data_IF_691840326340
#
_entry.id   IF_691840326340
#
_cell.length_a   1.000
_cell.length_b   1.000
_cell.length_c   1.000
_cell.angle_alpha   90.00
_cell.angle_beta   90.00
_cell.angle_gamma   90.00
#
_symmetry.space_group_name_H-M   'P 1'
#
loop_
_entity.id
_entity.type
_entity.pdbx_description
1 polymer ?
#
# COMPACT_ATOMS: atom_id res chain seq x y z
N UNK A 1 40.66 91.45 -2.33
CA UNK A 1 39.73 90.51 -2.47
C UNK A 1 38.53 90.70 -1.33
N UNK A 2 37.14 90.81 -1.99
CA UNK A 2 35.80 91.02 -1.82
C UNK A 2 35.10 89.60 -1.75
N UNK A 3 35.41 88.95 -0.57
CA UNK A 3 34.26 87.30 -0.39
C UNK A 3 33.31 87.73 -1.52
N UNK A 4 32.81 86.50 -1.78
CA UNK A 4 31.43 86.10 -2.94
C UNK A 4 30.54 85.78 -1.74
N UNK A 5 29.35 86.37 -1.60
CA UNK A 5 28.68 85.56 -0.77
C UNK A 5 27.66 84.78 -1.65
N UNK A 6 27.66 83.57 -0.77
CA UNK A 6 26.80 82.84 -0.99
C UNK A 6 25.34 82.69 -0.72
N UNK A 7 24.43 82.89 -1.88
CA UNK A 7 22.98 82.96 -1.90
C UNK A 7 22.42 81.35 -1.21
N UNK A 8 22.47 81.21 0.03
CA UNK A 8 21.94 80.18 0.57
C UNK A 8 20.31 80.51 -0.31
N UNK A 9 19.72 79.52 -0.72
CA UNK A 9 18.07 79.36 -1.73
C UNK A 9 17.71 78.98 -0.53
N UNK A 10 17.22 79.95 0.06
CA UNK A 10 15.91 78.99 1.19
C UNK A 10 14.89 78.58 0.46
N UNK A 11 14.61 77.40 -0.11
CA UNK A 11 13.52 76.79 -0.20
C UNK A 11 11.93 76.45 0.64
N UNK A 12 12.25 76.83 1.61
CA UNK A 12 11.35 76.21 2.84
C UNK A 12 10.37 77.59 3.13
N UNK A 13 10.80 78.72 3.09
CA UNK A 13 10.14 80.40 3.46
C UNK A 13 8.23 79.94 2.96
N UNK A 14 8.08 79.48 2.07
CA UNK A 14 6.74 79.90 1.31
C UNK A 14 6.08 78.08 1.86
N UNK A 15 5.97 77.36 2.28
CA UNK A 15 5.72 75.69 2.47
C UNK A 15 4.98 76.37 3.68
N UNK A 16 3.82 76.01 4.06
CA UNK A 16 2.97 76.07 5.49
C UNK A 16 3.78 74.64 5.95
N UNK A 17 3.99 74.48 7.15
CA UNK A 17 4.57 73.26 8.16
C UNK A 17 3.50 71.95 8.26
N UNK A 18 2.20 72.56 8.40
CA UNK A 18 1.27 72.00 8.84
C UNK A 18 0.91 71.09 7.46
N UNK A 19 0.91 71.45 6.20
CA UNK A 19 0.87 70.82 4.90
C UNK A 19 1.60 69.72 4.84
N UNK A 20 3.74 70.30 4.65
CA UNK A 20 4.81 69.52 4.82
C UNK A 20 4.24 68.05 6.20
N UNK A 21 3.69 68.38 7.48
CA UNK A 21 3.65 67.68 8.23
C UNK A 21 2.55 65.88 7.36
N UNK A 22 1.33 66.59 6.68
CA UNK A 22 0.34 66.05 6.62
C UNK A 22 1.23 65.15 5.16
N UNK A 23 1.86 65.49 4.41
CA UNK A 23 2.08 64.60 3.06
C UNK A 23 3.40 63.64 3.98
N UNK A 24 4.27 64.07 5.51
CA UNK A 24 5.07 63.09 5.74
C UNK A 24 4.29 62.03 5.75
N UNK A 25 2.84 62.00 6.86
CA UNK A 25 2.44 60.50 7.60
C UNK A 25 1.43 60.26 6.40
N UNK A 26 1.43 61.18 5.21
CA UNK A 26 0.65 60.20 4.06
C UNK A 26 1.64 59.15 3.50
N UNK A 27 2.54 59.48 3.46
CA UNK A 27 3.84 58.97 2.97
C UNK A 27 4.35 57.64 3.98
N UNK A 28 4.44 57.96 5.26
CA UNK A 28 4.48 57.09 6.21
C UNK A 28 3.47 56.25 6.43
N UNK A 29 2.34 56.41 5.90
CA UNK A 29 1.46 55.72 5.96
C UNK A 29 1.34 54.56 4.69
N UNK A 30 1.29 55.41 3.79
CA UNK A 30 1.91 54.56 2.34
C UNK A 30 2.94 53.60 2.08
N UNK A 31 4.30 53.81 3.16
CA UNK A 31 4.89 53.06 3.38
C UNK A 31 4.92 51.86 4.33
N UNK A 32 4.17 52.10 5.04
CA UNK A 32 3.96 51.08 6.24
C UNK A 32 2.57 49.84 5.37
N UNK A 33 1.98 50.52 4.59
CA UNK A 33 1.10 49.71 3.73
C UNK A 33 1.87 49.08 2.16
N UNK A 34 2.63 49.90 1.98
CA UNK A 34 3.86 48.55 1.40
C UNK A 34 4.79 47.61 1.95
N UNK A 35 5.20 48.15 3.08
CA UNK A 35 6.14 46.90 3.88
C UNK A 35 5.13 46.27 4.31
N UNK A 36 3.92 46.36 5.05
CA UNK A 36 2.96 45.48 5.06
C UNK A 36 2.83 44.12 3.74
N UNK A 37 2.63 44.82 2.87
CA UNK A 37 2.08 44.29 1.09
C UNK A 37 3.78 43.38 0.42
N UNK A 38 4.60 43.90 1.34
CA UNK A 38 6.28 43.16 0.83
C UNK A 38 6.54 42.38 1.38
N UNK A 39 5.81 42.15 2.85
CA UNK A 39 6.61 41.14 3.95
C UNK A 39 5.17 39.91 3.78
N UNK A 40 4.00 40.10 3.30
CA UNK A 40 3.16 38.87 3.00
C UNK A 40 3.07 38.55 1.64
N UNK A 41 4.15 38.84 0.96
CA UNK A 41 4.70 38.99 -0.59
C UNK A 41 4.51 37.38 -0.52
N UNK A 42 4.12 36.59 -1.82
CA UNK A 42 4.58 35.12 -1.77
C UNK A 42 5.18 35.24 -3.15
N UNK A 43 6.13 34.56 -3.21
CA UNK A 43 6.81 34.13 -4.29
C UNK A 43 6.09 33.17 -5.26
N UNK A 44 5.28 33.57 -6.28
CA UNK A 44 4.75 32.03 -6.70
C UNK A 44 5.40 32.17 -8.12
N UNK A 45 6.42 32.29 -8.45
CA UNK A 45 7.19 31.81 -10.00
C UNK A 45 7.96 30.91 -9.23
N UNK A 46 8.22 30.73 -8.39
CA UNK A 46 9.47 29.77 -7.96
C UNK A 46 9.16 28.86 -7.01
N UNK A 47 7.56 29.00 -6.63
CA UNK A 47 7.05 28.07 -5.38
C UNK A 47 7.05 26.62 -6.09
N UNK A 48 7.64 25.54 -5.21
CA UNK A 48 7.31 24.32 -5.87
C UNK A 48 7.50 23.92 -4.26
N UNK A 49 6.71 22.09 -4.29
CA UNK A 49 6.71 21.38 -3.72
C UNK A 49 7.15 20.60 -4.02
N UNK A 50 7.29 19.58 -2.75
CA UNK A 50 7.89 17.89 -2.72
C UNK A 50 7.58 17.17 -2.20
N UNK A 51 7.29 15.80 -3.50
CA UNK A 51 6.58 14.38 -2.95
C UNK A 51 7.62 13.50 -2.42
N UNK A 52 7.66 12.98 -1.75
CA UNK A 52 8.85 12.45 -0.74
C UNK A 52 7.72 10.92 -0.43
N UNK A 53 8.23 9.49 -1.00
CA UNK A 53 7.97 8.52 -0.36
C UNK A 53 9.24 7.40 -0.89
N UNK A 54 9.44 5.79 -0.35
CA UNK A 54 10.10 5.11 -0.79
C UNK A 54 9.34 5.03 -2.23
N UNK A 55 7.99 4.80 -2.16
CA UNK A 55 7.45 4.24 -3.37
C UNK A 55 6.07 4.36 -3.66
N UNK A 56 5.95 4.87 -5.13
CA UNK A 56 4.79 5.35 -5.56
C UNK A 56 3.66 4.00 -5.98
N UNK A 57 3.26 3.39 -5.06
CA UNK A 57 2.04 2.48 -5.30
C UNK A 57 0.99 2.85 -4.29
N UNK A 58 0.46 1.86 -4.34
CA UNK A 58 -1.08 1.91 -3.95
C UNK A 58 -1.16 1.49 -2.54
N UNK A 59 -1.73 2.08 -1.83
CA UNK A 59 -1.46 2.07 -0.11
C UNK A 59 -0.05 1.61 0.13
N UNK A 60 0.89 2.80 -0.03
CA UNK A 60 2.36 3.50 0.64
C UNK A 60 1.71 4.69 1.08
N UNK A 61 2.08 5.30 1.91
CA UNK A 61 2.31 6.89 2.45
C UNK A 61 2.86 7.80 1.95
N UNK A 62 2.86 8.54 0.95
CA UNK A 62 3.65 9.88 0.17
C UNK A 62 3.39 11.00 0.89
N UNK A 63 4.17 11.21 1.53
CA UNK A 63 4.52 12.65 2.18
C UNK A 63 4.48 13.64 0.92
N UNK A 64 4.04 14.51 1.74
CA UNK A 64 3.90 16.08 0.15
C UNK A 64 4.07 17.53 1.43
N UNK A 65 5.61 18.11 0.70
CA UNK A 65 5.86 18.80 1.48
C UNK A 65 5.87 20.27 0.93
N UNK A 66 6.17 21.56 1.29
CA UNK A 66 5.70 22.78 0.93
C UNK A 66 7.09 23.73 1.50
N UNK A 67 8.24 23.59 0.37
CA UNK A 67 9.17 24.70 1.44
C UNK A 67 8.92 26.19 0.87
N UNK A 68 7.93 26.96 1.03
CA UNK A 68 7.53 28.44 0.64
C UNK A 68 7.58 28.64 1.38
N UNK A 69 8.50 30.02 1.57
CA UNK A 69 8.88 31.08 2.63
C UNK A 69 7.56 32.21 2.59
N UNK A 70 6.71 32.49 3.93
CA UNK A 70 5.73 33.55 3.73
C UNK A 70 4.43 33.19 3.55
N UNK A 71 4.54 31.74 3.22
CA UNK A 71 3.07 31.13 3.55
C UNK A 71 2.24 30.95 4.88
N UNK A 72 1.20 31.56 4.35
CA UNK A 72 0.11 31.41 5.79
C UNK A 72 -1.23 30.13 5.69
N UNK A 73 -1.25 29.23 4.58
CA UNK A 73 -2.14 28.97 4.28
C UNK A 73 -1.88 28.10 3.22
N UNK A 74 -2.09 26.91 3.20
CA UNK A 74 -1.97 25.61 2.43
C UNK A 74 -3.12 24.79 2.34
N UNK A 75 -3.49 24.40 0.94
CA UNK A 75 -4.50 23.72 0.68
C UNK A 75 -4.00 22.57 -0.26
N UNK A 76 -4.10 21.45 0.16
CA UNK A 76 -3.47 20.26 -1.30
C UNK A 76 -5.15 19.52 -1.47
N UNK A 77 -4.79 19.83 -3.26
CA UNK A 77 -5.97 18.45 -3.34
C UNK A 77 -5.58 17.66 -4.05
N UNK A 78 -5.38 16.38 -3.43
CA UNK A 78 -4.49 14.87 -4.16
C UNK A 78 -5.24 14.48 -5.64
N UNK A 79 -6.04 15.02 -5.94
CA UNK A 79 -6.72 14.25 -7.32
C UNK A 79 -7.31 13.29 -7.52
N UNK A 80 -7.95 12.48 -6.14
CA UNK A 80 -8.29 11.54 -5.86
C UNK A 80 -9.84 12.05 -5.38
N UNK A 81 -10.21 12.75 -5.18
CA UNK A 81 -11.46 12.95 -4.17
C UNK A 81 -11.41 13.00 -3.03
N UNK A 82 -10.57 12.62 -2.14
CA UNK A 82 -10.05 12.91 -0.83
C UNK A 82 -10.24 14.08 -0.53
N UNK A 83 -10.69 14.67 0.79
CA UNK A 83 -10.67 15.98 1.71
C UNK A 83 -9.26 16.51 0.96
N UNK A 84 -9.83 18.14 1.28
CA UNK A 84 -8.87 19.19 1.22
C UNK A 84 -7.54 18.93 2.19
N UNK A 85 -6.49 19.30 2.30
CA UNK A 85 -5.44 18.98 3.10
C UNK A 85 -5.06 20.80 3.35
N UNK A 86 -5.41 20.72 4.59
CA UNK A 86 -4.87 22.39 5.25
C UNK A 86 -3.72 22.95 5.66
N UNK A 87 -2.29 21.61 5.93
CA UNK A 87 -0.96 21.88 6.29
C UNK A 87 0.06 22.18 5.67
N UNK A 88 1.03 22.64 6.01
CA UNK A 88 2.21 22.79 5.12
C UNK A 88 2.68 21.38 4.90
N UNK A 89 2.81 20.68 5.46
CA UNK A 89 3.10 18.80 5.46
C UNK A 89 2.24 18.10 5.51
N UNK A 90 1.84 17.44 4.75
CA UNK A 90 0.30 16.71 4.59
C UNK A 90 1.33 14.89 4.37
N UNK A 91 0.46 14.47 4.52
CA UNK A 91 0.39 12.90 4.87
C UNK A 91 -0.80 12.13 3.54
N UNK A 92 -0.57 11.59 2.41
CA UNK A 92 -1.53 10.98 1.95
C UNK A 92 -1.47 9.47 1.20
N UNK A 93 -2.46 8.49 1.15
CA UNK A 93 -2.42 7.65 0.48
C UNK A 93 -3.47 7.25 -0.57
N UNK A 94 -2.77 6.80 -1.66
CA UNK A 94 -4.13 6.50 -2.85
C UNK A 94 -4.37 5.00 -2.66
N UNK A 95 -5.89 4.68 -2.74
CA UNK A 95 -6.34 3.57 -2.84
C UNK A 95 -6.00 2.58 -4.06
N UNK A 96 -6.06 3.41 -5.13
CA UNK A 96 -6.70 2.94 -7.04
C UNK A 96 -5.10 3.05 -7.37
N UNK A 97 -4.44 2.61 -8.19
CA UNK A 97 -3.48 2.91 -9.32
C UNK A 97 -3.69 3.91 -10.18
N UNK A 98 -3.08 4.93 -10.83
CA UNK A 98 -3.49 5.59 -11.61
C UNK A 98 -2.48 7.03 -11.68
N UNK A 99 -3.01 7.64 -12.53
CA UNK A 99 -2.36 9.28 -12.57
C UNK A 99 -2.95 10.22 -12.16
N UNK A 100 -2.18 10.56 -11.07
CA UNK A 100 -3.02 11.44 -10.15
C UNK A 100 -2.44 13.20 -10.55
N UNK A 101 -3.28 14.18 -10.75
CA UNK A 101 -2.61 15.37 -10.54
C UNK A 101 -2.87 16.42 -9.24
N UNK A 102 -2.10 16.52 -8.17
CA UNK A 102 -1.90 17.08 -7.15
C UNK A 102 -1.88 18.25 -6.87
N UNK A 103 -2.20 19.28 -6.45
CA UNK A 103 -2.35 20.46 -6.70
C UNK A 103 -2.12 21.35 -5.18
N UNK A 104 -1.28 22.00 -5.17
CA UNK A 104 -0.87 22.97 -4.02
C UNK A 104 -1.86 24.49 -4.15
N UNK A 105 -2.70 24.65 -3.54
CA UNK A 105 -2.82 26.22 -3.10
C UNK A 105 -2.54 26.84 -2.49
N UNK A 106 -1.85 28.12 -2.11
CA UNK A 106 -1.09 28.87 -1.26
C UNK A 106 -2.01 30.15 -0.67
N UNK A 107 -2.06 30.93 0.34
CA UNK A 107 -2.60 31.87 0.27
C UNK A 107 -4.42 32.53 -0.53
N UNK A 108 -4.85 31.23 -1.46
CA UNK A 108 -5.87 31.67 -2.23
C UNK A 108 -5.10 32.03 -3.61
N UNK A 109 -4.01 32.36 -3.63
CA UNK A 109 -3.25 32.68 -4.89
C UNK A 109 -2.62 32.39 -6.00
N UNK A 110 -1.64 31.62 -4.75
CA UNK A 110 -0.56 30.55 -5.72
C UNK A 110 -1.33 29.02 -6.10
N UNK A 111 -1.27 28.51 -6.88
CA UNK A 111 -1.56 27.46 -7.22
C UNK A 111 -0.40 26.59 -8.34
N UNK A 112 0.00 25.79 -8.01
CA UNK A 112 0.97 24.67 -8.43
C UNK A 112 0.33 23.23 -8.80
N UNK A 113 0.86 22.25 -9.62
CA UNK A 113 0.22 21.25 -10.15
C UNK A 113 1.24 19.89 -10.34
N UNK A 114 0.86 18.89 -9.94
CA UNK A 114 2.64 18.45 -10.22
C UNK A 114 1.13 16.59 -10.70
N UNK A 115 1.86 15.84 -11.78
CA UNK A 115 1.12 14.29 -11.68
C UNK A 115 2.25 13.96 -10.96
N UNK A 116 1.84 12.65 -10.56
CA UNK A 116 2.15 11.40 -10.03
C UNK A 116 1.73 10.46 -10.53
N UNK A 117 2.46 8.96 -10.93
CA UNK A 117 1.73 7.70 -10.73
C UNK A 117 2.15 6.74 -10.45
N UNK A 118 0.94 6.35 -9.75
CA UNK A 118 0.58 5.36 -8.59
C UNK A 118 0.28 4.25 -9.08
N UNK A 119 1.38 3.02 -8.85
CA UNK A 119 1.69 1.47 -9.15
C UNK A 119 0.49 0.95 -8.21
N UNK A 120 0.11 -0.27 -8.90
CA UNK A 120 -0.30 -0.89 -7.50
C UNK A 120 0.57 -2.22 -6.87
N UNK A 121 0.51 -1.94 -5.71
CA UNK A 121 1.57 -2.65 -4.79
C UNK A 121 1.48 -4.41 -5.16
N UNK A 122 0.95 -4.82 -5.98
CA UNK A 122 0.87 -6.18 -7.07
C UNK A 122 1.89 -5.91 -7.81
N UNK A 123 2.55 -4.98 -8.40
CA UNK A 123 4.18 -5.03 -9.34
C UNK A 123 4.87 -5.19 -9.03
N UNK A 124 5.38 -4.91 -7.71
CA UNK A 124 6.84 -4.49 -7.50
C UNK A 124 7.30 -6.30 -7.12
N UNK A 125 7.01 -6.86 -8.09
CA UNK A 125 7.71 -8.47 -7.09
C UNK A 125 9.31 -8.44 -7.50
N UNK A 126 9.66 -8.69 -6.40
CA UNK A 126 11.10 -8.95 -6.35
C UNK A 126 11.28 -10.25 -7.30
N UNK A 127 11.58 -9.73 -8.85
CA UNK A 127 12.17 -11.07 -10.11
C UNK A 127 13.59 -11.83 -9.21
N UNK A 128 14.14 -11.10 -8.45
CA UNK A 128 14.88 -12.40 -8.16
C UNK A 128 14.59 -13.38 -6.59
N UNK A 129 13.70 -12.85 -6.26
CA UNK A 129 12.70 -14.07 -5.49
C UNK A 129 11.71 -14.86 -6.68
N UNK A 130 11.52 -14.72 -7.88
CA UNK A 130 10.85 -15.82 -8.65
C UNK A 130 11.51 -16.76 -9.20
N UNK A 131 11.50 -18.15 -8.91
CA UNK A 131 12.16 -19.54 -9.27
C UNK A 131 12.04 -19.12 -10.79
N UNK A 132 12.94 -19.98 -11.63
CA UNK A 132 13.07 -19.86 -12.78
C UNK A 132 12.82 -21.56 -13.17
N UNK A 133 11.45 -22.04 -13.74
CA UNK A 133 12.02 -23.08 -14.36
C UNK A 133 12.29 -23.49 -15.43
N UNK A 134 13.15 -24.53 -15.79
CA UNK A 134 13.87 -25.27 -16.45
C UNK A 134 12.59 -26.12 -17.12
N UNK A 135 12.61 -26.20 -18.72
CA UNK A 135 11.74 -26.92 -18.92
C UNK A 135 12.02 -26.98 -21.00
N UNK A 136 12.28 -27.79 -21.77
CA UNK A 136 12.07 -27.77 -23.19
C UNK A 136 11.20 -26.96 -23.84
N UNK A 137 11.23 -26.53 -24.79
CA UNK A 137 10.09 -25.54 -25.55
C UNK A 137 9.23 -26.25 -26.24
N UNK A 138 9.09 -27.43 -26.16
CA UNK A 138 8.20 -28.36 -26.96
C UNK A 138 8.51 -30.02 -26.70
N UNK A 139 7.54 -30.68 -26.13
CA UNK A 139 7.55 -32.11 -25.62
C UNK A 139 6.16 -32.87 -26.45
N UNK A 140 6.73 -33.97 -26.82
CA UNK A 140 5.29 -34.76 -27.32
C UNK A 140 4.60 -35.41 -26.35
N UNK A 141 3.19 -35.88 -26.83
CA UNK A 141 2.29 -36.46 -26.45
C UNK A 141 3.26 -37.41 -25.67
N UNK A 142 2.79 -37.95 -24.55
CA UNK A 142 3.47 -39.72 -23.88
C UNK A 142 4.67 -39.84 -23.68
N UNK A 143 5.35 -38.62 -23.58
CA UNK A 143 7.04 -38.57 -23.37
C UNK A 143 7.29 -37.98 -21.90
N UNK A 144 7.73 -39.15 -21.08
CA UNK A 144 8.46 -38.17 -19.59
C UNK A 144 9.39 -37.56 -19.75
N UNK A 145 8.87 -36.19 -18.87
CA UNK A 145 9.61 -35.11 -19.30
C UNK A 145 10.19 -34.66 -17.81
N UNK A 146 11.30 -34.63 -17.24
CA UNK A 146 12.16 -34.06 -15.95
C UNK A 146 12.42 -32.55 -16.37
N UNK A 147 11.25 -32.01 -14.74
CA UNK A 147 11.37 -30.78 -14.88
C UNK A 147 12.53 -30.32 -13.88
N UNK A 148 12.74 -29.19 -13.84
CA UNK A 148 14.22 -28.48 -13.16
C UNK A 148 13.96 -26.80 -12.99
N UNK A 149 14.23 -26.46 -11.68
CA UNK A 149 14.25 -24.94 -11.71
C UNK A 149 15.40 -24.68 -10.72
N UNK A 150 15.94 -23.60 -10.79
CA UNK A 150 16.63 -22.12 -10.17
C UNK A 150 16.03 -21.12 -9.58
N UNK A 151 16.30 -21.22 -8.40
CA UNK A 151 16.06 -20.18 -7.35
C UNK A 151 17.24 -19.81 -6.66
N UNK A 152 17.51 -18.14 -6.47
CA UNK A 152 18.37 -17.70 -5.76
C UNK A 152 17.69 -17.29 -3.69
N UNK A 153 18.28 -18.48 -3.14
CA UNK A 153 17.64 -18.66 -2.08
C UNK A 153 17.94 -20.51 -1.11
N UNK A 154 17.46 -20.40 0.05
CA UNK A 154 17.24 -22.07 0.59
C UNK A 154 15.52 -22.53 0.16
N UNK A 155 15.61 -23.59 -0.50
CA UNK A 155 14.61 -24.12 -0.40
C UNK A 155 13.96 -25.29 0.09
N UNK A 156 12.78 -25.15 0.65
CA UNK A 156 12.10 -26.86 1.55
C UNK A 156 10.95 -27.26 1.33
N UNK A 157 10.49 -26.72 0.57
CA UNK A 157 8.72 -27.28 -0.60
C UNK A 157 9.07 -26.58 -1.53
N UNK A 158 8.42 -27.39 -2.99
CA UNK A 158 7.72 -27.52 -4.08
C UNK A 158 6.49 -27.76 -4.15
N UNK A 159 5.94 -26.90 -4.99
CA UNK A 159 4.52 -27.01 -5.42
C UNK A 159 4.43 -27.05 -7.25
N UNK A 160 4.46 -27.66 -7.85
CA UNK A 160 4.16 -27.61 -9.26
C UNK A 160 3.05 -28.23 -9.66
N UNK A 161 2.45 -27.43 -10.63
CA UNK A 161 1.30 -27.55 -11.41
C UNK A 161 1.65 -27.61 -13.41
N UNK A 162 0.67 -28.57 -13.72
CA UNK A 162 1.80 -28.65 -15.38
C UNK A 162 0.88 -28.29 -16.34
N UNK A 163 -0.31 -27.67 -15.62
CA UNK A 163 -1.54 -26.85 -16.74
C UNK A 163 -2.36 -27.93 -17.55
N UNK A 164 -2.43 -29.05 -17.01
CA UNK A 164 -3.64 -29.74 -17.47
C UNK A 164 -4.76 -29.88 -16.42
N UNK A 165 -4.82 -30.60 -15.27
CA UNK A 165 -5.65 -31.09 -14.37
C UNK A 165 -6.09 -29.46 -13.63
N UNK A 166 -5.43 -28.40 -13.83
CA UNK A 166 -5.76 -26.78 -12.68
C UNK A 166 -5.59 -26.89 -11.68
N UNK A 167 -4.71 -28.84 -10.95
CA UNK A 167 -4.50 -28.79 -9.69
C UNK A 167 -3.22 -29.06 -9.45
N UNK A 168 -2.77 -28.78 -8.43
CA UNK A 168 -1.31 -29.71 -7.60
C UNK A 168 -1.20 -30.74 -8.43
N UNK A 169 0.30 -31.04 -9.07
CA UNK A 169 0.31 -32.26 -9.28
C UNK A 169 1.49 -32.70 -8.74
N UNK A 170 2.44 -32.34 -8.26
CA UNK A 170 3.58 -32.96 -7.64
C UNK A 170 4.52 -31.94 -6.77
N UNK A 171 5.12 -32.69 -5.78
CA UNK A 171 5.77 -31.58 -4.72
C UNK A 171 7.22 -31.68 -3.96
N UNK A 172 8.00 -32.87 -5.27
CA UNK A 172 9.30 -32.83 -5.25
C UNK A 172 10.11 -31.88 -6.00
N UNK A 173 11.48 -32.19 -5.31
CA UNK A 173 12.60 -31.30 -6.14
C UNK A 173 12.88 -31.37 -7.45
N UNK A 174 12.62 -31.86 -8.61
CA UNK A 174 12.71 -32.39 -9.76
C UNK A 174 12.05 -33.13 -10.18
N UNK A 175 10.20 -32.84 -10.34
CA UNK A 175 9.40 -34.17 -11.08
C UNK A 175 9.22 -34.82 -12.45
N UNK A 176 9.33 -35.85 -12.48
CA UNK A 176 8.66 -36.03 -13.74
C UNK A 176 7.25 -36.35 -14.20
N UNK A 177 6.70 -35.36 -15.38
CA UNK A 177 5.60 -35.41 -15.46
C UNK A 177 5.32 -35.85 -17.23
N UNK A 178 4.10 -36.46 -17.59
CA UNK A 178 4.00 -36.79 -18.75
C UNK A 178 2.49 -36.24 -19.26
N UNK A 179 3.02 -35.52 -20.72
CA UNK A 179 1.43 -34.62 -20.93
C UNK A 179 0.60 -35.60 -21.60
N UNK A 180 -0.75 -35.87 -21.25
CA UNK A 180 -1.42 -36.97 -22.15
C UNK A 180 -2.66 -35.95 -23.16
N UNK A 181 -2.50 -34.52 -23.10
CA UNK A 181 -3.32 -33.94 -23.92
C UNK A 181 -2.20 -32.59 -25.17
N UNK A 182 -2.74 -32.89 -26.10
CA UNK A 182 -1.71 -31.49 -27.06
C UNK A 182 -1.49 -30.21 -26.65
N UNK A 183 -1.00 -29.11 -27.12
CA UNK A 183 -1.24 -27.90 -27.26
C UNK A 183 -0.63 -27.19 -25.87
N UNK A 184 -0.95 -25.49 -25.75
CA UNK A 184 0.33 -24.90 -25.04
C UNK A 184 -0.49 -25.46 -23.50
N UNK A 185 0.79 -25.54 -23.37
CA UNK A 185 0.28 -25.92 -21.31
C UNK A 185 1.48 -24.60 -20.56
N UNK A 186 0.80 -24.40 -19.70
CA UNK A 186 1.71 -23.49 -18.81
C UNK A 186 1.70 -24.42 -17.18
N UNK A 187 3.13 -24.24 -17.20
CA UNK A 187 3.79 -25.32 -16.16
C UNK A 187 3.65 -23.74 -14.81
N UNK A 188 3.63 -23.78 -13.73
CA UNK A 188 3.76 -23.04 -12.54
C UNK A 188 4.50 -24.09 -11.52
N UNK A 189 4.98 -22.90 -10.69
CA UNK A 189 6.09 -23.54 -9.34
C UNK A 189 5.70 -22.36 -8.39
N UNK A 190 5.38 -22.80 -7.35
CA UNK A 190 5.80 -22.35 -5.94
C UNK A 190 6.70 -23.31 -5.12
N UNK A 191 7.94 -22.01 -4.53
CA UNK A 191 8.62 -22.37 -3.93
C UNK A 191 8.76 -22.06 -2.24
N UNK A 192 8.66 -22.90 -1.17
CA UNK A 192 8.45 -22.70 0.39
C UNK A 192 6.76 -21.87 0.53
N UNK A 193 6.07 -22.45 -0.30
CA UNK A 193 4.71 -21.84 0.26
C UNK A 193 4.57 -20.29 -0.61
N UNK A 194 5.43 -19.95 -1.31
CA UNK A 194 5.20 -18.27 -1.49
C UNK A 194 4.46 -18.20 -2.77
N UNK A 195 3.32 -18.16 -2.40
CA UNK A 195 2.67 -17.67 -3.32
C UNK A 195 2.31 -16.51 -4.15
N UNK A 196 3.13 -15.54 -3.35
CA UNK A 196 3.58 -14.04 -3.96
C UNK A 196 4.46 -14.26 -5.19
N UNK A 197 5.33 -15.31 -5.16
CA UNK A 197 6.53 -15.23 -6.18
C UNK A 197 6.18 -16.83 -7.11
N UNK A 198 5.39 -17.16 -7.80
CA UNK A 198 5.08 -17.75 -8.40
C UNK A 198 5.82 -17.86 -9.92
N UNK A 199 6.53 -18.83 -10.15
CA UNK A 199 7.18 -19.37 -11.70
C UNK A 199 5.78 -19.22 -12.61
N UNK A 200 6.16 -19.24 -13.39
CA UNK A 200 4.92 -19.27 -14.85
C UNK A 200 6.34 -19.68 -15.92
N UNK A 201 6.24 -20.84 -16.72
CA UNK A 201 6.66 -21.38 -17.67
C UNK A 201 5.23 -21.70 -18.90
N UNK A 202 5.29 -21.25 -20.10
CA UNK A 202 4.31 -22.11 -21.29
C UNK A 202 5.43 -22.77 -21.53
N UNK A 203 5.03 -24.26 -22.11
CA UNK A 203 5.96 -25.57 -23.00
C UNK A 203 4.44 -25.32 -23.77
N UNK A 204 5.21 -26.13 -25.05
CA UNK A 204 3.93 -26.59 -26.50
C UNK A 204 4.15 -27.90 -26.39
N UNK A 205 2.82 -28.51 -26.47
CA UNK A 205 2.86 -30.40 -26.17
C UNK A 205 2.68 -30.67 -27.83
N UNK A 206 3.36 -31.25 -28.76
CA UNK A 206 3.14 -31.62 -30.17
C UNK A 206 2.34 -32.60 -29.88
N UNK A 207 0.95 -32.62 -30.81
CA UNK A 207 0.77 -34.68 -30.78
C UNK A 207 1.34 -35.35 -31.36
N UNK A 208 0.85 -36.52 -30.62
CA UNK A 208 2.06 -37.97 -30.92
C UNK A 208 1.75 -38.50 -32.77
N UNK A 209 2.82 -38.46 -33.05
CA UNK A 209 2.74 -38.80 -34.53
C UNK A 209 2.00 -39.98 -34.85
N UNK A 210 1.09 -40.33 -35.03
CA UNK A 210 0.19 -41.25 -36.02
C UNK A 210 1.52 -41.85 -37.22
N UNK A 211 2.35 -43.16 -36.95
CA UNK A 211 2.73 -43.42 -37.86
C UNK A 211 1.69 -44.16 -38.65
N UNK A 212 0.71 -44.29 -39.59
CA UNK A 212 0.09 -44.83 -40.27
C UNK A 212 0.86 -46.09 -40.46
N UNK A 213 0.09 -47.55 -39.97
CA UNK A 213 0.65 -48.44 -40.14
C UNK A 213 0.18 -48.28 -41.83
N UNK A 214 1.07 -48.70 -42.74
CA UNK A 214 0.65 -49.23 -44.10
C UNK A 214 0.01 -50.81 -44.04
N UNK A 215 -1.06 -50.85 -43.72
CA UNK A 215 -1.79 -52.17 -44.00
C UNK A 215 -1.98 -52.18 -45.58
N UNK A 216 -1.23 -53.34 -45.61
CA UNK A 216 -1.15 -53.70 -47.20
C UNK A 216 -2.55 -54.52 -47.33
N UNK A 217 -2.85 -54.40 -48.91
CA UNK A 217 -4.31 -54.23 -49.02
C UNK A 217 -5.06 -55.54 -48.50
N UNK A 218 -6.15 -55.44 -48.89
CA UNK A 218 -6.85 -56.55 -48.63
C UNK A 218 -7.87 -56.59 -47.25
N UNK A 219 -8.40 -55.48 -46.68
CA UNK A 219 -10.40 -55.73 -46.41
C UNK A 219 -10.83 -54.33 -45.68
N UNK A 220 -11.69 -54.23 -47.07
CA UNK A 220 -12.84 -52.86 -46.69
C UNK A 220 -13.68 -53.27 -45.40
N UNK A 221 -13.65 -53.05 -44.36
CA UNK A 221 -14.39 -53.15 -43.58
C UNK A 221 -15.61 -51.65 -43.30
N UNK A 222 -16.65 -51.31 -43.92
CA UNK A 222 -17.42 -50.31 -44.18
C UNK A 222 -17.85 -49.96 -43.00
N UNK A 223 -18.00 -48.49 -42.56
CA UNK A 223 -18.62 -47.87 -41.87
C UNK A 223 -19.31 -48.43 -40.43
N UNK A 224 -19.58 -47.21 -39.30
CA UNK A 224 -19.51 -47.08 -38.13
C UNK A 224 -20.98 -47.43 -37.65
N UNK A 225 -21.68 -48.52 -37.18
CA UNK A 225 -22.36 -48.83 -36.85
C UNK A 225 -22.88 -48.44 -35.04
N UNK A 226 -23.62 -47.85 -35.02
CA UNK A 226 -24.53 -47.00 -33.66
C UNK A 226 -24.26 -47.89 -32.47
N UNK A 227 -24.20 -47.11 -32.04
CA UNK A 227 -24.04 -46.62 -29.78
C UNK A 227 -25.15 -48.26 -29.49
N UNK A 228 -24.46 -49.13 -29.36
CA UNK A 228 -24.88 -50.40 -28.52
C UNK A 228 -25.42 -49.74 -26.95
N UNK A 229 -26.83 -50.11 -27.09
CA UNK A 229 -27.19 -50.02 -25.37
C UNK A 229 -26.76 -50.77 -24.43
N UNK A 230 -26.62 -50.37 -23.56
CA UNK A 230 -25.76 -50.65 -21.89
C UNK A 230 -27.06 -51.97 -21.89
N UNK A 231 -26.73 -53.44 -22.40
CA UNK A 231 -27.98 -54.27 -21.37
C UNK A 231 -27.54 -54.45 -20.16
N UNK A 232 -28.51 -54.24 -19.28
CA UNK A 232 -28.60 -54.33 -17.91
C UNK A 232 -28.02 -55.33 -17.27
N UNK A 233 -26.64 -55.29 -16.58
CA UNK A 233 -25.95 -56.50 -16.13
C UNK A 233 -26.87 -56.92 -14.79
N UNK A 234 -27.65 -57.39 -14.87
CA UNK A 234 -28.52 -58.28 -14.02
C UNK A 234 -27.24 -59.42 -13.05
N UNK A 235 -27.05 -59.19 -12.11
CA UNK A 235 -25.83 -59.93 -10.90
C UNK A 235 -26.62 -61.13 -11.09
N UNK A 236 -25.78 -62.44 -11.00
CA UNK A 236 -26.82 -63.88 -10.92
C UNK A 236 -27.00 -64.32 -8.99
N UNK A 237 -28.48 -64.47 -8.85
CA UNK A 237 -28.81 -64.77 -7.80
C UNK A 237 -28.05 -65.79 -7.25
N UNK A 238 -27.25 -65.29 -5.92
CA UNK A 238 -26.33 -65.72 -4.83
C UNK A 238 -26.96 -65.01 -3.54
N UNK A 239 -26.70 -65.73 -2.32
CA UNK A 239 -27.19 -65.75 -1.06
C UNK A 239 -26.79 -64.11 -0.69
N UNK A 240 -27.19 -63.31 -0.22
CA UNK A 240 -26.72 -62.20 0.34
C UNK A 240 -25.26 -62.77 1.35
N UNK A 241 -24.51 -62.38 0.71
CA UNK A 241 -22.93 -62.53 2.05
C UNK A 241 -23.01 -61.19 2.81
N UNK A 242 -22.82 -61.09 3.97
CA UNK A 242 -22.66 -60.77 5.03
C UNK A 242 -21.53 -59.52 5.03
N UNK A 243 -21.74 -57.92 4.68
CA UNK A 243 -20.14 -57.27 4.19
C UNK A 243 -19.42 -57.77 5.40
N UNK A 244 -18.47 -57.80 4.61
CA UNK A 244 -17.10 -57.78 5.83
C UNK A 244 -16.70 -56.71 6.34
N UNK A 245 -17.11 -55.80 6.05
CA UNK A 245 -17.02 -54.90 7.01
C UNK A 245 -17.36 -54.60 8.08
N UNK A 246 -18.83 -55.29 8.03
CA UNK A 246 -19.46 -55.90 9.86
C UNK A 246 -18.86 -56.14 10.77
N UNK A 247 -18.00 -57.86 10.13
CA UNK A 247 -16.96 -58.19 11.12
C UNK A 247 -15.94 -57.48 12.00
N UNK A 248 -15.33 -56.58 10.66
CA UNK A 248 -14.87 -55.93 11.36
C UNK A 248 -14.78 -54.54 12.38
N UNK A 249 -15.87 -54.30 12.29
CA UNK A 249 -16.39 -53.52 13.36
C UNK A 249 -16.56 -53.86 14.94
N UNK A 250 -16.83 -54.84 14.69
CA UNK A 250 -17.26 -55.77 16.36
C UNK A 250 -16.04 -55.83 16.69
N UNK A 251 -14.41 -56.16 16.13
CA UNK A 251 -13.28 -56.30 17.18
C UNK A 251 -12.08 -54.84 16.87
N UNK A 252 -12.79 -53.69 16.64
CA UNK A 252 -11.74 -52.90 16.65
C UNK A 252 -11.76 -52.13 18.21
N UNK A 253 -10.99 -52.14 18.81
CA UNK A 253 -10.36 -51.51 20.38
C UNK A 253 -10.30 -50.44 20.58
N UNK A 254 -11.47 -50.15 21.24
CA UNK A 254 -12.10 -48.59 22.06
C UNK A 254 -10.77 -48.20 22.50
N UNK A 255 -9.68 -47.79 21.91
CA UNK A 255 -9.21 -46.41 22.89
C UNK A 255 -9.81 -45.43 23.11
N UNK A 256 -9.17 -44.68 24.47
CA UNK A 256 -9.80 -44.26 24.71
C UNK A 256 -9.80 -42.70 24.24
N UNK A 257 -10.70 -42.11 23.67
CA UNK A 257 -10.04 -40.68 22.86
C UNK A 257 -9.50 -39.83 23.61
N UNK A 258 -8.57 -39.66 22.90
CA UNK A 258 -7.44 -38.16 23.43
C UNK A 258 -8.71 -37.38 23.97
N UNK A 259 -7.96 -36.36 24.92
CA UNK A 259 -8.86 -35.05 25.30
C UNK A 259 -8.84 -34.22 24.31
N UNK A 260 -9.73 -33.58 23.91
CA UNK A 260 -10.00 -32.32 23.15
C UNK A 260 -8.70 -31.37 23.59
N UNK A 261 -7.47 -31.59 23.34
CA UNK A 261 -6.19 -30.57 22.92
C UNK A 261 -6.95 -29.33 22.35
N UNK A 262 -7.12 -27.95 22.62
CA UNK A 262 -7.26 -26.78 21.56
C UNK A 262 -6.37 -26.81 20.24
N UNK A 263 -6.90 -26.98 19.09
CA UNK A 263 -6.59 -26.61 18.10
C UNK A 263 -5.93 -25.48 17.89
N UNK A 264 -4.68 -25.27 17.71
CA UNK A 264 -3.92 -24.04 17.17
C UNK A 264 -4.56 -23.35 16.13
N UNK A 265 -5.33 -22.03 16.67
CA UNK A 265 -5.72 -21.08 15.61
C UNK A 265 -5.20 -21.45 14.59
N UNK A 266 -6.25 -21.23 13.61
CA UNK A 266 -5.92 -21.21 12.31
C UNK A 266 -5.18 -19.61 12.13
N UNK A 267 -4.58 -19.05 11.47
CA UNK A 267 -3.99 -17.40 10.90
C UNK A 267 -5.13 -17.05 10.89
N UNK A 268 -6.14 -16.24 11.42
CA UNK A 268 -7.55 -15.15 11.00
C UNK A 268 -6.81 -14.53 9.63
N UNK A 269 -7.78 -14.63 9.16
CA UNK A 269 -7.55 -13.33 7.52
C UNK A 269 -7.17 -11.88 8.76
N UNK A 270 -6.23 -11.30 8.29
CA UNK A 270 -5.94 -10.13 9.27
C UNK A 270 -7.70 -9.34 9.55
N UNK A 271 -7.65 -9.40 10.42
CA UNK A 271 -9.24 -8.66 11.44
C UNK A 271 -8.85 -7.21 10.68
N UNK A 272 -9.75 -6.99 10.14
CA UNK A 272 -9.85 -5.07 9.48
C UNK A 272 -9.91 -4.75 11.47
N UNK A 273 -8.94 -3.63 11.03
CA UNK A 273 -8.53 -3.02 12.62
C UNK A 273 -9.91 -1.90 13.23
N UNK A 274 -10.37 -1.99 14.55
CA UNK A 274 -11.12 -1.52 14.98
C UNK A 274 -11.53 0.05 14.61
N UNK A 275 -13.04 0.21 13.92
CA UNK A 275 -12.99 1.54 13.72
C UNK A 275 -13.21 2.77 14.74
N UNK A 276 -12.29 4.07 14.71
CA UNK A 276 -11.93 5.06 15.55
C UNK A 276 -12.36 6.44 15.08
N UNK A 277 -13.20 7.44 16.18
CA UNK A 277 -13.14 8.37 15.13
C UNK A 277 -12.20 8.88 15.67
N UNK A 278 -12.16 10.48 14.61
CA UNK A 278 -10.73 11.26 15.29
C UNK A 278 -11.18 12.07 16.63
N UNK A 279 -12.09 12.19 17.14
CA UNK A 279 -12.72 12.50 18.44
C UNK A 279 -11.96 11.56 19.25
N UNK A 280 -12.32 10.42 19.04
CA UNK A 280 -11.98 9.11 19.75
C UNK A 280 -10.61 9.08 20.21
N UNK A 281 -10.12 8.88 19.06
CA UNK A 281 -8.38 9.07 19.09
C UNK A 281 -7.89 10.22 20.06
N UNK A 282 -8.23 11.50 19.55
CA UNK A 282 -7.37 12.46 20.57
C UNK A 282 -7.50 12.34 21.91
N UNK A 283 -9.50 11.87 22.41
CA UNK A 283 -9.29 11.44 23.73
C UNK A 283 -8.34 10.37 24.24
N UNK A 284 -7.84 9.45 23.18
CA UNK A 284 -6.89 8.80 24.04
C UNK A 284 -5.69 9.12 24.00
N UNK A 285 -5.71 9.70 22.71
CA UNK A 285 -4.00 10.55 23.28
C UNK A 285 -3.71 12.01 24.06
N UNK A 286 -4.90 12.26 24.76
CA UNK A 286 -5.05 13.23 26.16
C UNK A 286 -4.88 12.35 26.90
N UNK A 287 -5.26 10.97 27.46
CA UNK A 287 -5.16 10.20 28.15
C UNK A 287 -3.68 9.81 28.38
N UNK A 288 -2.90 9.32 27.05
CA UNK A 288 -1.42 9.66 27.24
C UNK A 288 -0.76 10.46 27.70
N UNK A 289 -1.32 11.96 27.26
CA UNK A 289 -0.64 12.81 28.23
C UNK A 289 -0.48 13.29 29.70
N UNK A 290 -1.72 12.69 30.53
CA UNK A 290 -2.04 12.32 31.45
C UNK A 290 -1.51 10.66 31.87
N UNK A 291 -0.76 10.01 31.54
CA UNK A 291 -0.21 8.87 31.81
C UNK A 291 -1.43 8.16 32.01
N UNK A 292 -2.42 8.08 31.38
CA UNK A 292 -3.53 7.31 31.98
C UNK A 292 -3.33 6.15 31.20
N UNK A 293 -2.46 6.30 29.82
CA UNK A 293 -2.66 5.56 29.08
C UNK A 293 -1.51 5.36 28.69
N UNK A 294 -0.72 4.15 27.55
CA UNK A 294 0.59 4.01 27.03
C UNK A 294 0.39 3.65 25.76
N UNK A 295 1.40 3.55 24.49
CA UNK A 295 1.64 3.52 23.24
C UNK A 295 1.04 2.39 22.78
N UNK A 296 0.73 1.52 23.73
CA UNK A 296 0.36 -0.47 23.67
C UNK A 296 -0.91 -0.29 23.32
N UNK A 297 -1.65 0.65 24.15
CA UNK A 297 -3.06 1.01 24.22
C UNK A 297 -3.84 1.36 22.84
N UNK A 298 -2.94 1.69 21.76
CA UNK A 298 -3.39 2.41 20.66
C UNK A 298 -3.02 0.77 19.14
N UNK A 299 -2.18 0.09 19.64
CA UNK A 299 -1.77 -1.22 19.62
C UNK A 299 -2.69 -2.14 17.99
N UNK A 300 -4.53 -2.46 18.69
CA UNK A 300 -5.19 -2.42 18.10
C UNK A 300 -5.50 -1.81 16.62
N UNK A 301 -5.08 -0.04 16.86
CA UNK A 301 -5.52 0.73 15.58
C UNK A 301 -4.56 1.10 15.00
N UNK A 302 -3.19 0.98 15.52
CA UNK A 302 -2.60 1.22 14.68
C UNK A 302 -1.64 0.32 14.10
N UNK A 303 -2.59 -1.61 14.17
CA UNK A 303 -1.89 -2.94 13.97
C UNK A 303 -0.36 -2.90 14.23
N UNK A 304 -0.23 -2.67 15.34
CA UNK A 304 0.92 -2.90 16.33
C UNK A 304 2.48 -1.74 15.67
N UNK A 305 2.03 -1.33 14.82
CA UNK A 305 2.84 -0.18 14.22
C UNK A 305 3.51 1.24 14.80
N UNK A 306 4.17 1.15 15.77
CA UNK A 306 4.29 2.33 16.74
C UNK A 306 5.39 2.91 15.89
N UNK A 307 5.92 3.04 14.72
CA UNK A 307 6.54 4.00 13.92
C UNK A 307 5.88 4.97 12.78
N UNK A 308 4.99 4.70 13.02
CA UNK A 308 3.58 5.61 11.81
C UNK A 308 4.31 6.49 11.77
N UNK A 309 4.24 7.99 10.92
CA UNK A 309 4.46 8.97 10.90
C UNK A 309 3.27 9.79 11.55
N UNK A 310 4.09 10.92 11.99
CA UNK A 310 3.14 11.82 12.83
C UNK A 310 3.43 13.24 12.27
N UNK A 311 2.85 14.30 11.52
CA UNK A 311 2.69 15.32 11.20
C UNK A 311 2.81 16.49 12.70
N UNK A 312 3.44 16.86 13.57
CA UNK A 312 3.05 17.90 14.89
C UNK A 312 3.07 19.11 14.21
N UNK A 313 2.44 19.87 14.50
CA UNK A 313 2.07 21.27 14.42
C UNK A 313 2.96 21.75 12.98
N UNK A 314 2.19 21.17 12.03
CA UNK A 314 2.33 21.67 10.59
C UNK A 314 3.66 21.42 9.86
N UNK A 315 4.69 20.90 11.08
CA UNK A 315 5.96 21.40 10.22
C UNK A 315 7.37 20.36 11.03
N UNK A 316 6.80 19.18 11.78
CA UNK A 316 8.16 18.49 12.04
C UNK A 316 7.11 16.92 11.95
N UNK A 317 7.95 16.16 11.38
CA UNK A 317 7.44 14.76 11.09
C UNK A 317 8.34 13.33 12.08
N UNK A 318 7.60 13.28 13.06
CA UNK A 318 8.05 12.25 14.29
C UNK A 318 7.54 10.95 14.07
N UNK A 319 7.86 9.75 14.58
CA UNK A 319 7.25 8.59 14.79
C UNK A 319 6.44 8.71 16.10
N UNK A 320 4.76 7.71 15.60
CA UNK A 320 4.21 7.70 16.98
C UNK A 320 4.29 7.45 18.57
N UNK A 321 6.03 6.53 18.08
CA UNK A 321 6.67 6.27 19.69
C UNK A 321 6.82 7.56 20.00
N UNK A 322 7.99 8.36 19.12
CA UNK A 322 8.34 9.47 19.71
C UNK A 322 7.88 10.46 19.91
N UNK A 323 6.46 10.79 19.03
CA UNK A 323 4.99 11.79 19.82
C UNK A 323 4.72 11.49 21.01
N UNK A 324 4.30 10.46 21.24
CA UNK A 324 4.15 9.52 22.71
C UNK A 324 4.83 10.03 23.72
N UNK A 325 6.11 10.18 23.51
CA UNK A 325 7.48 10.33 24.30
C UNK A 325 7.15 11.90 24.94
N UNK A 326 6.83 12.13 24.02
CA UNK A 326 7.11 14.02 24.07
C UNK A 326 5.91 14.54 24.62
N UNK A 327 4.57 14.00 24.87
CA UNK A 327 3.72 14.57 25.28
C UNK A 327 3.70 13.77 26.89
N UNK A 328 4.09 13.07 26.89
CA UNK A 328 3.94 12.46 28.28
C UNK A 328 4.14 13.06 29.79
N UNK A 329 3.19 13.06 30.48
CA UNK A 329 3.17 14.11 31.37
C UNK A 329 3.12 15.84 31.59
N UNK A 330 2.83 16.07 30.23
CA UNK A 330 2.63 17.17 29.56
C UNK A 330 0.99 17.36 30.22
N UNK A 331 0.30 18.51 30.14
CA UNK A 331 -0.72 19.49 29.75
C UNK A 331 -0.88 19.82 28.50
N UNK A 332 -1.86 18.66 27.91
CA UNK A 332 -1.53 19.47 26.13
C UNK A 332 -3.35 19.99 26.16
N UNK A 333 -3.46 20.72 24.83
CA UNK A 333 -4.62 21.06 23.98
C UNK A 333 -4.29 20.89 22.37
N UNK A 334 -5.17 19.89 22.16
CA UNK A 334 -5.20 19.35 20.94
C UNK A 334 -6.45 20.40 20.39
N UNK A 335 -5.68 21.20 19.14
CA UNK A 335 -6.83 22.04 17.76
C UNK A 335 -7.11 21.56 17.23
N UNK A 336 -6.19 20.47 16.62
CA UNK A 336 -6.44 19.68 14.91
C UNK A 336 -6.19 18.34 15.37
N UNK A 337 -6.74 17.36 14.67
CA UNK A 337 -5.96 16.44 14.80
C UNK A 337 -6.84 15.53 13.17
N UNK A 338 -6.03 14.96 11.97
CA UNK A 338 -6.55 14.14 10.83
C UNK A 338 -6.09 12.64 11.39
N UNK A 339 -6.59 11.43 10.74
CA UNK A 339 -6.24 10.46 10.69
C UNK A 339 -6.15 10.40 9.65
N UNK A 340 -4.75 9.10 9.06
CA UNK A 340 -4.74 8.57 8.01
C UNK A 340 -5.20 6.86 8.11
N UNK A 341 -5.81 6.70 7.49
CA UNK A 341 -6.23 5.07 7.64
C UNK A 341 -5.93 4.17 6.27
N UNK A 342 -5.35 2.90 6.26
CA UNK A 342 -5.52 1.76 5.36
C UNK A 342 -6.04 1.30 5.07
N UNK A 343 -6.21 0.27 3.63
CA UNK A 343 -7.33 -0.76 3.45
C UNK A 343 -7.87 -1.73 4.57
N UNK A 344 -7.17 -2.20 5.74
CA UNK A 344 -7.49 -2.76 6.99
C UNK A 344 -7.97 -1.66 8.18
N UNK A 345 -8.15 -0.71 7.66
CA UNK A 345 -8.47 0.80 8.64
C UNK A 345 -7.26 0.58 9.97
N UNK A 346 -6.17 0.49 9.49
CA UNK A 346 -5.46 0.49 10.38
C UNK A 346 -5.09 2.38 10.62
N UNK A 347 -4.75 2.91 11.71
CA UNK A 347 -4.12 4.08 11.59
C UNK A 347 -2.51 4.05 11.22
N UNK A 348 -2.00 4.63 9.77
CA UNK A 348 -0.96 4.12 9.25
C UNK A 348 -0.04 5.45 9.36
N UNK A 349 -0.66 6.66 9.85
CA UNK A 349 0.12 8.05 10.29
C UNK A 349 -1.52 8.85 10.25
N UNK A 350 -0.73 10.13 11.14
CA UNK A 350 -1.77 11.24 11.24
C UNK A 350 -1.32 12.36 11.28
N UNK A 351 -1.70 13.46 11.33
CA UNK A 351 -1.23 14.86 11.65
C UNK A 351 -1.83 15.47 12.95
N UNK A 352 -1.24 16.08 13.78
CA UNK A 352 -2.04 16.51 14.91
C UNK A 352 -1.31 17.91 15.12
N UNK A 353 -2.16 19.28 15.77
CA UNK A 353 -2.05 20.65 16.02
C UNK A 353 -2.30 20.33 17.14
N UNK A 354 -1.36 20.85 18.43
CA UNK A 354 -1.52 21.52 19.95
C UNK A 354 -0.46 22.26 20.93
N UNK A 355 -0.85 22.10 22.01
CA UNK A 355 -0.39 23.59 22.50
C UNK A 355 -0.06 22.23 23.99
N UNK A 356 0.90 22.80 24.81
CA UNK A 356 1.43 22.29 25.93
C UNK A 356 1.47 23.60 27.21
N UNK A 357 1.17 23.48 27.99
CA UNK A 357 0.71 24.54 29.55
C UNK A 357 2.13 24.24 29.73
N UNK A 358 2.76 25.97 30.04
CA UNK A 358 3.68 25.97 31.08
C UNK A 358 3.59 27.29 31.65
N UNK A 359 3.78 27.46 32.90
CA UNK A 359 3.68 28.71 33.69
C UNK A 359 2.37 29.52 33.43
N UNK A 360 1.09 28.65 33.40
CA UNK A 360 -0.06 29.19 33.23
C UNK A 360 -0.85 29.50 31.86
N UNK A 361 0.59 29.43 30.82
CA UNK A 361 -0.12 29.58 29.61
C UNK A 361 0.03 28.79 28.16
N UNK A 362 -0.58 28.67 27.45
CA UNK A 362 -0.42 27.80 26.22
C UNK A 362 0.47 27.92 25.25
N UNK A 363 1.50 26.99 24.92
CA UNK A 363 2.58 27.52 23.86
C UNK A 363 2.46 26.25 23.31
N UNK A 364 2.41 26.39 21.87
CA UNK A 364 2.84 25.47 20.82
C UNK A 364 4.01 24.69 20.96
N UNK A 365 4.09 23.70 21.22
CA UNK A 365 5.64 22.54 21.49
C UNK A 365 6.27 22.98 20.10
N UNK A 366 7.37 23.14 20.04
CA UNK A 366 8.63 23.44 19.19
C UNK A 366 8.66 21.90 18.85
#
# INVERSE_FOLDING_TARGET
>A
MKKEKSKSINIFSNFDLRVLVVFILILLVGLFFFFVKLNNYVDCDNAKFFVIAEKFATGEIIQFDSEISNADKWEWDFGDGSPIEKRQQALHRYQEPGIYTVSLTINGSCSMEKQIEIKSLGEILNQARVPKIVAPKSIKVGEPVRFKYKYKGEVFSWEWSFGESGRLDKTEPAPVYMYLSPGKKTISLIVNGDVKHIAKQTVFVKPREIVEQIYDDEEVIEAYVYEKEVEKFELPPGDPQKDPMEEFLDNVPLTPMPKKEKRPEEPKKPALAPDISEEQFELMILQVAAQAKTKEDFAQYICDDFEIPVVKNSNKIISFAQFCKSIQGKEIKIDNLRLTKDHLNCIDGFSIDYKVKKFFIWHKDK
#
